data_IF_850897227249
#
_entry.id   IF_850897227249
#
_cell.length_a   1.000
_cell.length_b   1.000
_cell.length_c   1.000
_cell.angle_alpha   90.00
_cell.angle_beta   90.00
_cell.angle_gamma   90.00
#
_symmetry.space_group_name_H-M   'P 1'
#
loop_
_entity.id
_entity.type
_entity.pdbx_description
1 polymer ?
#
# COMPACT_ATOMS: atom_id res chain seq x y z
N UNK A 1 -23.66 -14.41 11.80
CA UNK A 1 -23.72 -13.40 11.37
C UNK A 1 -24.56 -13.03 10.56
N UNK A 2 -25.99 -12.93 9.40
CA UNK A 2 -26.17 -12.79 8.20
C UNK A 2 -25.90 -11.70 7.32
N UNK A 3 -25.56 -12.44 6.33
CA UNK A 3 -24.64 -11.09 4.97
C UNK A 3 -26.29 -11.14 4.72
N UNK A 4 -27.13 -9.98 4.08
CA UNK A 4 -27.72 -8.68 3.68
C UNK A 4 -27.08 -8.51 1.98
N UNK A 5 -27.22 -9.34 1.05
CA UNK A 5 -27.06 -9.07 -0.05
C UNK A 5 -28.25 -9.10 -0.72
N UNK A 6 -28.71 -7.88 -1.25
CA UNK A 6 -30.05 -7.80 -1.70
C UNK A 6 -29.33 -7.81 -3.66
N UNK A 7 -29.80 -8.78 -4.22
CA UNK A 7 -29.75 -8.97 -5.39
C UNK A 7 -30.76 -8.74 -6.07
N UNK A 8 -31.29 -7.87 -6.65
CA UNK A 8 -32.62 -7.79 -7.58
C UNK A 8 -32.09 -8.64 -8.74
N UNK A 9 -32.60 -9.78 -9.72
CA UNK A 9 -32.68 -10.15 -10.78
C UNK A 9 -31.93 -9.17 -11.95
N UNK A 10 -31.95 -7.67 -11.97
CA UNK A 10 -31.58 -6.87 -12.97
C UNK A 10 -30.62 -5.67 -12.80
N UNK A 11 -30.24 -5.89 -11.38
CA UNK A 11 -29.36 -4.87 -10.99
C UNK A 11 -27.80 -4.89 -11.45
N UNK A 12 -27.84 -3.89 -12.29
CA UNK A 12 -26.24 -4.02 -12.87
C UNK A 12 -25.40 -3.04 -11.70
N UNK A 13 -25.74 -2.47 -10.67
CA UNK A 13 -25.50 -1.44 -9.75
C UNK A 13 -25.47 -2.44 -8.14
N UNK A 14 -24.55 -2.47 -7.30
CA UNK A 14 -24.23 -3.16 -5.84
C UNK A 14 -23.27 -2.61 -4.99
N UNK A 15 -24.18 -3.06 -4.10
CA UNK A 15 -22.48 -2.58 -2.74
C UNK A 15 -22.66 -4.17 -1.61
N UNK A 16 -21.36 -3.95 -1.47
CA UNK A 16 -21.20 -5.28 -0.19
C UNK A 16 -19.80 -4.72 0.70
N UNK A 17 -20.51 -4.93 1.56
CA UNK A 17 -19.18 -5.06 2.97
C UNK A 17 -18.31 -6.19 2.95
N UNK A 18 -17.29 -6.16 2.60
CA UNK A 18 -16.28 -7.46 2.88
C UNK A 18 -15.55 -7.57 4.26
N UNK A 19 -15.71 -8.30 5.01
CA UNK A 19 -15.04 -8.33 6.45
C UNK A 19 -13.53 -9.49 6.21
N UNK A 20 -12.49 -8.52 6.00
CA UNK A 20 -11.10 -9.50 5.78
C UNK A 20 -10.52 -9.62 7.23
N UNK A 21 -9.92 -11.10 7.12
CA UNK A 21 -9.40 -11.78 8.41
C UNK A 21 -8.48 -12.21 7.41
N UNK A 22 -7.11 -12.46 7.87
CA UNK A 22 -5.82 -12.84 8.11
C UNK A 22 -5.40 -12.80 5.94
N UNK A 23 -5.45 -11.24 6.01
CA UNK A 23 -5.17 -11.18 4.08
C UNK A 23 -3.85 -11.05 4.00
N UNK A 24 -2.97 -12.05 3.45
CA UNK A 24 -1.32 -11.84 3.55
C UNK A 24 -1.23 -10.22 2.97
N UNK A 25 -0.11 -9.54 3.57
CA UNK A 25 -0.08 -8.02 3.62
C UNK A 25 0.52 -7.91 2.19
N UNK A 26 1.57 -9.10 1.62
CA UNK A 26 2.07 -9.03 0.76
C UNK A 26 1.03 -9.19 -0.34
N UNK A 27 0.29 -9.86 -0.28
CA UNK A 27 -0.28 -10.20 -1.59
C UNK A 27 -1.27 -8.90 -1.76
N UNK A 28 -1.96 -8.20 -1.09
CA UNK A 28 -2.85 -7.11 -0.41
C UNK A 28 -1.59 -6.10 -1.54
N UNK A 29 -0.52 -5.57 -1.45
CA UNK A 29 -0.12 -4.73 -1.96
C UNK A 29 0.52 -4.92 -2.97
N UNK A 30 0.89 -6.49 -3.36
CA UNK A 30 0.75 -6.63 -4.58
C UNK A 30 -0.51 -6.39 -5.81
N UNK A 31 -1.25 -6.66 -5.08
CA UNK A 31 -2.39 -6.61 -5.83
C UNK A 31 -2.68 -4.70 -6.23
N UNK A 32 -2.40 -4.16 -5.07
CA UNK A 32 -2.06 -2.09 -5.71
C UNK A 32 -1.29 -2.29 -5.97
N UNK A 33 -0.31 -2.89 -7.49
CA UNK A 33 0.70 -2.98 -8.14
C UNK A 33 1.84 -2.69 -7.76
N UNK A 34 1.77 -2.78 -6.71
CA UNK A 34 3.65 -2.41 -6.17
C UNK A 34 4.45 -3.84 -6.62
N UNK A 35 5.48 -3.19 -6.83
CA UNK A 35 6.36 -4.42 -7.26
C UNK A 35 7.27 -4.60 -6.83
N UNK A 36 8.40 -5.26 -6.53
CA UNK A 36 9.75 -5.36 -6.33
C UNK A 36 9.80 -5.24 -4.40
N UNK A 37 9.12 -5.84 -3.54
CA UNK A 37 8.91 -5.37 -2.29
C UNK A 37 8.38 -6.64 -1.72
N UNK A 38 9.07 -7.10 -0.42
CA UNK A 38 8.62 -8.24 0.30
C UNK A 38 8.18 -7.90 1.51
N UNK A 39 7.13 -8.05 2.23
CA UNK A 39 6.35 -8.21 3.47
C UNK A 39 5.67 -9.49 4.01
N UNK A 40 6.22 -9.70 5.15
CA UNK A 40 5.04 -10.54 6.42
C UNK A 40 3.94 -10.38 6.74
N UNK A 41 3.23 -11.02 7.87
CA UNK A 41 2.46 -10.46 8.31
C UNK A 41 1.00 -10.62 7.44
N UNK A 42 -0.12 -10.23 8.36
CA UNK A 42 -1.74 -10.36 8.01
C UNK A 42 -2.52 -8.87 8.14
N UNK A 43 -3.35 -8.96 7.42
CA UNK A 43 -4.10 -7.46 7.40
C UNK A 43 -5.83 -7.73 8.12
N UNK A 44 -6.48 -6.99 8.72
CA UNK A 44 -7.88 -7.04 9.18
C UNK A 44 -8.48 -6.12 8.89
N UNK A 45 -9.77 -6.56 8.39
CA UNK A 45 -10.69 -5.16 8.90
C UNK A 45 -12.02 -5.33 7.77
N UNK A 46 -11.57 -3.91 7.01
CA UNK A 46 -13.53 -4.32 5.84
C UNK A 46 -13.24 -3.46 4.70
N UNK A 47 -13.42 -3.72 4.16
CA UNK A 47 -13.82 -2.95 2.65
C UNK A 47 -15.17 -2.60 1.89
N UNK A 48 -15.73 -1.88 2.36
CA UNK A 48 -16.98 -1.39 1.38
C UNK A 48 -16.81 -1.74 0.29
N UNK A 49 -17.51 -2.13 -0.62
CA UNK A 49 -17.36 -2.06 -2.41
C UNK A 49 -18.43 -1.77 -2.32
N UNK A 50 -18.31 -1.00 -3.44
CA UNK A 50 -20.04 -0.53 -4.30
C UNK A 50 -19.37 -0.61 -5.86
N UNK A 51 -20.16 -1.16 -6.49
CA UNK A 51 -20.31 -1.19 -8.33
C UNK A 51 -21.41 -0.97 -8.77
N UNK A 52 -20.86 -0.61 -10.15
CA UNK A 52 -21.72 -0.23 -11.20
C UNK A 52 -21.54 -0.64 -12.86
N UNK A 53 -22.35 -0.71 -13.59
CA UNK A 53 -21.93 -1.15 -15.03
C UNK A 53 -19.96 -1.07 -15.21
N UNK A 54 -19.33 -0.11 -15.17
CA UNK A 54 -18.17 0.43 -15.38
C UNK A 54 -17.26 0.69 -14.35
N UNK A 55 -17.61 1.22 -13.07
CA UNK A 55 -17.01 1.40 -12.12
C UNK A 55 -17.12 1.03 -10.95
N UNK A 56 -16.08 0.24 -9.95
CA UNK A 56 -15.49 -0.14 -8.56
C UNK A 56 -15.21 0.94 -7.94
N UNK A 57 -15.73 0.95 -6.83
CA UNK A 57 -15.45 1.98 -5.68
C UNK A 57 -15.12 1.61 -4.60
N UNK A 58 -14.58 2.04 -3.85
CA UNK A 58 -14.20 1.65 -2.01
C UNK A 58 -14.27 2.91 -1.30
N UNK A 59 -15.05 2.56 -1.00
CA UNK A 59 -15.57 4.20 0.50
C UNK A 59 -15.15 3.47 1.88
N UNK A 60 -14.23 4.45 2.59
CA UNK A 60 -13.63 4.32 4.04
C UNK A 60 -13.37 2.81 4.48
N UNK A 61 -12.96 2.24 3.31
CA UNK A 61 -11.79 0.93 3.46
C UNK A 61 -10.83 0.80 4.61
N UNK A 62 -10.65 0.26 5.39
CA UNK A 62 -9.74 0.21 6.71
C UNK A 62 -9.00 -1.38 6.81
N UNK A 63 -7.85 -1.60 6.82
CA UNK A 63 -7.54 -2.61 6.88
C UNK A 63 -5.83 -2.24 7.51
N UNK A 64 -5.47 -3.21 8.72
CA UNK A 64 -4.89 -3.21 9.69
C UNK A 64 -4.35 -4.42 10.46
N UNK A 65 -2.35 -4.40 10.73
CA UNK A 65 -2.22 -5.49 10.83
C UNK A 65 -2.34 -5.95 12.35
N UNK A 66 -2.52 -7.23 12.81
CA UNK A 66 -3.03 -7.38 14.31
C UNK A 66 -2.26 -6.71 15.11
N UNK A 67 -2.71 -5.64 16.00
CA UNK A 67 -2.34 -5.20 16.88
C UNK A 67 -1.20 -6.05 17.94
N UNK A 68 0.22 -5.50 17.96
CA UNK A 68 1.31 -6.74 18.58
C UNK A 68 1.50 -7.79 18.09
N UNK A 69 1.52 -8.08 16.78
CA UNK A 69 1.76 -9.00 15.85
C UNK A 69 2.97 -7.63 14.59
N UNK A 70 3.89 -7.97 15.25
CA UNK A 70 4.78 -6.83 14.30
C UNK A 70 5.01 -7.83 13.13
N UNK A 71 6.64 -7.53 12.17
CA UNK A 71 6.87 -8.12 11.13
C UNK A 71 7.90 -6.97 10.11
N UNK A 72 8.18 -7.67 9.36
CA UNK A 72 9.35 -6.99 8.38
C UNK A 72 8.37 -6.85 6.99
N UNK A 73 8.98 -5.59 6.78
CA UNK A 73 8.93 -5.27 5.44
C UNK A 73 10.02 -4.60 4.52
N UNK A 74 10.44 -4.50 3.48
CA UNK A 74 11.60 -4.41 2.32
C UNK A 74 11.24 -3.68 1.04
N UNK A 75 11.28 -2.78 0.88
CA UNK A 75 10.91 -1.99 -0.31
C UNK A 75 12.00 -2.31 -1.56
N UNK A 76 12.11 -2.52 -2.71
CA UNK A 76 13.35 -2.26 -3.74
C UNK A 76 13.40 -0.68 -4.10
N UNK A 77 14.76 -0.13 -4.25
CA UNK A 77 15.13 1.33 -3.70
C UNK A 77 14.32 2.24 -5.15
N UNK A 78 14.11 1.32 -6.26
CA UNK A 78 13.62 1.94 -7.42
C UNK A 78 11.85 1.85 -7.30
N UNK A 79 11.40 1.15 -6.27
CA UNK A 79 9.65 1.26 -5.91
C UNK A 79 9.50 2.73 -5.00
N UNK A 80 10.54 2.73 -4.44
CA UNK A 80 10.47 3.92 -3.36
C UNK A 80 10.66 5.19 -4.25
N UNK A 81 11.70 5.12 -4.96
CA UNK A 81 11.71 6.78 -5.84
C UNK A 81 10.49 6.48 -6.61
N UNK A 82 9.87 5.40 -7.26
CA UNK A 82 8.92 6.21 -8.28
C UNK A 82 7.60 6.28 -7.95
N UNK A 83 7.19 5.38 -6.92
CA UNK A 83 5.25 5.41 -6.40
C UNK A 83 5.27 5.91 -4.85
N UNK A 84 6.41 6.45 -4.13
CA UNK A 84 6.07 6.15 -2.94
C UNK A 84 6.68 7.58 -2.27
N UNK A 85 8.06 8.62 -2.82
CA UNK A 85 8.56 9.74 -2.86
C UNK A 85 7.85 10.55 -4.03
N UNK A 86 6.58 11.16 -3.65
CA UNK A 86 6.39 12.18 -5.24
C UNK A 86 7.57 13.06 -5.22
N UNK A 87 8.30 13.51 -6.55
CA UNK A 87 9.66 14.29 -7.13
C UNK A 87 9.27 15.73 -6.47
N UNK A 88 10.13 16.05 -5.47
CA UNK A 88 10.12 17.58 -4.89
C UNK A 88 9.54 17.94 -3.65
N UNK A 89 9.14 16.75 -2.85
CA UNK A 89 7.92 16.57 -1.71
C UNK A 89 9.44 16.49 -0.71
N UNK A 90 10.27 16.36 -0.44
CA UNK A 90 11.68 15.98 0.08
C UNK A 90 12.93 16.31 0.24
N UNK A 91 13.99 17.07 0.68
CA UNK A 91 15.39 17.42 0.62
C UNK A 91 16.51 15.53 0.17
N UNK A 92 16.99 16.02 -0.84
CA UNK A 92 17.90 14.80 -1.24
C UNK A 92 17.93 14.17 -0.01
N UNK A 93 18.72 14.60 1.36
CA UNK A 93 19.37 13.31 2.88
C UNK A 93 17.63 12.93 3.21
N UNK A 94 16.47 13.46 3.36
CA UNK A 94 15.44 13.08 3.86
C UNK A 94 15.42 11.94 3.06
N UNK A 95 14.72 11.76 1.46
CA UNK A 95 14.92 11.00 0.73
C UNK A 95 15.82 9.63 0.87
N UNK A 96 17.03 10.01 0.52
CA UNK A 96 18.12 8.96 1.28
C UNK A 96 17.46 8.11 2.38
N UNK A 97 17.41 8.34 3.83
CA UNK A 97 17.13 8.30 5.01
C UNK A 97 15.97 7.30 4.88
N UNK A 98 14.95 7.84 3.94
CA UNK A 98 13.49 6.92 4.00
C UNK A 98 14.12 5.88 3.23
N UNK A 99 14.55 6.01 2.16
CA UNK A 99 14.86 4.68 1.07
C UNK A 99 16.33 3.38 1.60
N UNK A 100 17.01 4.12 2.32
CA UNK A 100 17.47 3.44 3.60
C UNK A 100 16.94 2.74 4.79
N UNK A 101 15.75 3.43 4.99
CA UNK A 101 15.09 2.74 6.21
C UNK A 101 13.98 1.73 5.59
N UNK A 102 13.37 2.25 4.34
CA UNK A 102 12.40 1.61 3.67
C UNK A 102 13.05 -0.23 3.10
N UNK A 103 14.37 -0.38 3.11
CA UNK A 103 15.09 -1.46 2.67
C UNK A 103 14.95 -2.41 3.27
N UNK A 104 15.06 -2.11 4.72
CA UNK A 104 15.25 -3.66 5.48
C UNK A 104 14.40 -2.75 6.41
N UNK A 105 13.26 -2.82 7.44
CA UNK A 105 12.23 -2.64 8.26
C UNK A 105 11.60 -3.59 9.04
N UNK A 106 11.38 -3.66 10.21
CA UNK A 106 10.83 -3.91 11.23
C UNK A 106 9.67 -3.11 11.53
N UNK A 107 7.90 -3.81 11.12
CA UNK A 107 7.32 -2.69 11.64
C UNK A 107 6.62 -3.39 12.86
N UNK A 108 6.12 -2.04 13.72
CA UNK A 108 5.30 -3.11 14.97
C UNK A 108 3.59 -3.32 14.63
N UNK A 109 3.26 -1.98 13.54
CA UNK A 109 1.72 -1.99 12.69
C UNK A 109 2.12 -1.58 11.77
N UNK A 110 1.04 -1.80 10.91
CA UNK A 110 0.16 -1.18 9.99
C UNK A 110 -0.54 -0.64 10.11
N UNK A 111 -1.29 0.43 9.19
CA UNK A 111 -3.20 0.91 9.04
C UNK A 111 -2.97 1.26 7.43
N UNK A 112 -3.77 0.85 6.46
CA UNK A 112 -4.90 1.17 5.14
C UNK A 112 -5.66 1.84 5.36
N UNK A 113 -5.75 2.86 4.90
CA UNK A 113 -7.60 3.48 4.32
C UNK A 113 -7.12 3.48 3.09
N UNK A 114 -8.37 2.77 2.30
CA UNK A 114 -8.65 2.98 1.46
C UNK A 114 -10.17 3.29 1.04
N UNK A 115 -9.95 4.86 -0.05
CA UNK A 115 -11.15 5.79 -0.90
C UNK A 115 -10.88 5.85 -2.31
N UNK A 116 -11.93 5.62 -3.14
CA UNK A 116 -12.15 5.73 -4.26
C UNK A 116 -12.79 7.37 -4.51
N UNK A 117 -11.50 7.97 -5.36
CA UNK A 117 -11.94 9.41 -6.17
C UNK A 117 -11.69 9.10 -7.40
N UNK A 118 -12.81 9.88 -7.93
CA UNK A 118 -13.17 9.75 -9.21
C UNK A 118 -12.67 8.50 -10.12
N UNK A 119 -11.95 8.19 -10.57
CA UNK A 119 -11.60 6.51 -11.71
C UNK A 119 -10.35 5.97 -10.55
N UNK A 120 -9.93 6.86 -9.35
CA UNK A 120 -8.71 5.99 -8.75
C UNK A 120 -9.18 5.79 -7.10
N UNK A 121 -8.75 4.64 -6.87
CA UNK A 121 -8.20 4.11 -5.50
C UNK A 121 -7.39 4.76 -4.96
N UNK A 122 -7.12 5.86 -3.79
CA UNK A 122 -6.46 6.89 -2.98
C UNK A 122 -6.33 5.51 -2.27
N UNK A 123 -4.74 5.09 -1.56
CA UNK A 123 -4.89 4.29 -0.56
C UNK A 123 -3.97 4.88 0.52
N UNK A 124 -3.68 5.65 1.48
CA UNK A 124 -2.93 6.08 2.40
C UNK A 124 -2.43 4.91 3.36
N UNK A 125 -1.39 4.59 3.76
CA UNK A 125 -0.56 3.50 4.55
C UNK A 125 0.21 4.54 5.78
N UNK A 126 0.33 4.16 6.76
CA UNK A 126 0.79 4.57 7.83
C UNK A 126 1.24 3.28 8.67
N UNK A 127 3.06 3.17 8.16
CA UNK A 127 3.48 2.17 9.35
C UNK A 127 4.39 2.50 10.20
N UNK A 128 4.28 2.15 11.45
CA UNK A 128 5.20 2.65 12.91
C UNK A 128 6.40 0.98 12.98
N UNK A 129 7.44 1.53 13.17
CA UNK A 129 8.44 0.44 13.49
C UNK A 129 9.84 1.13 13.74
N UNK A 130 11.28 -0.09 13.04
CA UNK A 130 12.35 0.61 13.01
C UNK A 130 13.10 0.19 12.16
N UNK A 131 13.78 0.74 11.68
CA UNK A 131 14.98 0.14 10.78
C UNK A 131 15.68 -1.34 11.24
N UNK A 132 15.68 -2.16 10.52
CA UNK A 132 16.65 -3.14 11.03
C UNK A 132 18.02 -2.99 11.55
N UNK A 133 18.18 -1.84 10.63
CA UNK A 133 19.91 -1.51 10.56
C UNK A 133 20.13 -0.40 11.22
N UNK A 134 21.48 -0.15 11.58
CA UNK A 134 21.98 1.68 11.58
C UNK A 134 21.93 2.33 10.70
N UNK A 135 21.26 2.88 10.31
CA UNK A 135 21.27 3.57 8.90
C UNK A 135 22.48 5.25 9.20
N UNK A 136 23.09 4.79 8.39
CA UNK A 136 24.48 5.58 7.46
C UNK A 136 23.62 7.24 7.76
N UNK A 137 23.04 8.53 8.45
CA UNK A 137 22.82 9.38 8.59
C UNK A 137 22.76 9.80 9.78
N UNK A 138 22.75 10.90 9.93
CA UNK A 138 22.56 12.17 11.06
C UNK A 138 21.62 13.52 10.90
N UNK A 139 21.04 13.58 11.83
CA UNK A 139 20.59 15.10 11.99
C UNK A 139 21.66 16.28 11.82
N UNK A 140 21.52 17.50 11.16
CA UNK A 140 22.48 18.33 11.21
C UNK A 140 21.00 19.14 11.90
N UNK A 141 21.50 19.67 13.58
CA UNK A 141 21.19 20.29 14.41
C UNK A 141 20.75 22.12 13.72
N UNK A 142 21.93 22.46 13.07
CA UNK A 142 21.33 23.24 12.93
C UNK A 142 20.24 23.55 11.32
N UNK A 143 20.38 22.71 10.43
CA UNK A 143 19.41 22.66 9.29
C UNK A 143 18.26 22.16 9.44
N UNK A 144 18.18 20.67 10.41
CA UNK A 144 17.22 20.12 10.82
C UNK A 144 17.14 19.04 9.80
N UNK A 145 18.28 18.98 8.44
CA UNK A 145 18.57 17.91 7.98
C UNK A 145 18.94 16.69 7.69
N UNK A 146 18.57 16.12 7.13
CA UNK A 146 19.66 14.45 7.10
C UNK A 146 20.61 14.72 6.62
N UNK A 147 22.12 14.23 6.87
CA UNK A 147 23.21 14.03 6.06
C UNK A 147 23.94 12.84 6.06
N UNK A 148 24.16 12.49 5.20
CA UNK A 148 24.82 10.65 4.79
C UNK A 148 25.94 10.57 5.78
N UNK A 149 26.22 9.88 6.35
CA UNK A 149 27.65 9.86 7.20
C UNK A 149 28.55 8.38 6.70
N UNK A 150 29.48 7.82 7.55
CA UNK A 150 30.19 6.92 7.19
C UNK A 150 29.83 6.36 9.18
N UNK A 151 29.16 5.24 9.02
CA UNK A 151 28.84 4.74 10.00
C UNK A 151 30.54 4.37 10.99
N UNK A 152 30.34 4.58 12.00
CA UNK A 152 31.35 4.52 13.69
C UNK A 152 30.36 4.27 14.80
N UNK A 153 31.25 3.88 15.73
CA UNK A 153 30.54 3.17 16.90
C UNK A 153 30.02 4.59 17.61
N UNK A 154 28.65 4.58 18.04
CA UNK A 154 27.99 5.69 18.28
C UNK A 154 27.42 6.50 17.31
N UNK A 155 27.23 6.18 15.72
CA UNK A 155 27.10 7.39 15.15
C UNK A 155 26.10 6.48 13.97
N UNK A 156 25.32 7.54 13.63
CA UNK A 156 24.17 6.68 12.89
C UNK A 156 22.88 6.98 13.61
N UNK A 157 21.79 6.88 12.87
CA UNK A 157 19.95 6.20 13.14
C UNK A 157 19.28 4.81 13.47
N UNK A 158 19.27 4.56 14.73
CA UNK A 158 18.29 3.50 14.40
C UNK A 158 17.06 3.07 15.96
N UNK A 159 16.68 4.75 15.55
CA UNK A 159 15.19 4.72 16.66
C UNK A 159 13.57 4.69 15.86
N UNK A 160 12.94 4.36 16.33
CA UNK A 160 11.82 4.36 16.02
C UNK A 160 11.31 5.52 14.91
N UNK A 161 10.36 5.12 14.16
CA UNK A 161 10.00 5.73 12.72
C UNK A 161 8.60 5.78 12.42
N UNK A 162 8.03 6.65 12.18
CA UNK A 162 6.49 6.59 11.48
C UNK A 162 6.34 7.16 10.17
N UNK A 163 6.25 6.43 9.41
CA UNK A 163 5.87 6.58 7.21
C UNK A 163 4.33 6.61 7.06
N UNK A 164 4.12 7.46 6.44
CA UNK A 164 3.20 7.66 5.70
C UNK A 164 3.35 7.52 3.79
N UNK A 165 2.60 6.69 3.73
CA UNK A 165 2.70 5.90 2.44
C UNK A 165 1.55 5.99 1.23
N UNK A 166 1.77 6.99 0.27
CA UNK A 166 0.14 7.00 -0.82
C UNK A 166 0.55 6.68 -1.64
N UNK A 167 -0.35 5.83 -2.24
CA UNK A 167 -0.63 5.36 -3.63
C UNK A 167 -1.79 5.61 -4.16
N UNK A 168 -1.91 6.06 -5.48
CA UNK A 168 -2.64 6.57 -6.57
C UNK A 168 -3.39 5.24 -7.45
N UNK A 169 -4.63 4.58 -7.74
CA UNK A 169 -4.13 3.27 -8.21
C UNK A 169 -5.34 3.49 -9.25
N UNK A 170 -5.17 3.80 -10.52
CA UNK A 170 -6.11 3.97 -11.42
C UNK A 170 -7.22 2.50 -11.42
N UNK A 171 -8.11 2.24 -10.55
CA UNK A 171 -8.83 0.82 -10.20
C UNK A 171 -9.38 0.85 -11.82
N UNK A 172 -10.32 1.66 -12.22
CA UNK A 172 -11.24 1.62 -12.90
C UNK A 172 -10.57 1.57 -14.53
N UNK A 173 -9.51 2.03 -14.56
CA UNK A 173 -8.87 1.46 -15.69
C UNK A 173 -8.30 0.01 -15.90
N UNK A 174 -8.16 -0.18 -14.52
CA UNK A 174 -7.64 -1.62 -14.43
C UNK A 174 -8.79 -2.49 -14.82
N UNK A 175 -9.45 -2.13 -14.40
CA UNK A 175 -10.84 -3.15 -14.73
C UNK A 175 -11.13 -3.28 -15.95
N UNK A 176 -11.63 -1.94 -16.95
CA UNK A 176 -11.89 -2.14 -18.14
C UNK A 176 -10.76 -2.73 -19.27
N UNK A 177 -9.37 -2.82 -18.67
CA UNK A 177 -8.19 -3.80 -19.45
C UNK A 177 -8.60 -5.24 -19.13
N UNK A 178 -8.60 -5.40 -17.57
CA UNK A 178 -9.05 -7.17 -17.64
C UNK A 178 -10.64 -7.24 -18.14
N UNK A 179 -11.65 -6.30 -18.19
CA UNK A 179 -13.48 -7.04 -18.96
C UNK A 179 -12.58 -6.81 -19.88
N UNK A 180 -11.71 -6.05 -20.96
CA UNK A 180 -11.81 -5.89 -22.49
C UNK A 180 -10.77 -7.15 -22.74
N UNK A 181 -10.14 -8.09 -22.45
CA UNK A 181 -9.26 -8.87 -22.58
C UNK A 181 -10.46 -10.25 -22.60
N UNK A 182 -11.40 -10.00 -21.53
CA UNK A 182 -12.17 -11.51 -21.56
C UNK A 182 -12.97 -11.84 -22.90
N UNK A 183 -13.79 -10.06 -23.01
CA UNK A 183 -14.28 -10.02 -24.48
C UNK A 183 -13.42 -10.34 -25.63
N UNK A 184 -12.52 -10.62 -25.62
CA UNK A 184 -11.92 -11.26 -27.00
C UNK A 184 -11.68 -12.60 -26.66
N UNK A 185 -11.33 -12.98 -25.51
CA UNK A 185 -11.23 -14.48 -25.52
C UNK A 185 -12.67 -15.24 -25.39
N UNK A 186 -13.62 -14.87 -24.83
CA UNK A 186 -15.10 -14.91 -25.48
C UNK A 186 -15.37 -15.39 -26.77
N UNK A 187 -14.89 -14.39 -27.84
CA UNK A 187 -15.20 -13.86 -28.93
C UNK A 187 -14.40 -15.21 -29.56
N UNK A 188 -12.97 -15.72 -29.43
CA UNK A 188 -12.67 -17.05 -30.03
C UNK A 188 -12.83 -18.40 -28.86
N UNK A 189 -13.99 -17.90 -27.88
CA UNK A 189 -14.62 -18.86 -27.96
C UNK A 189 -16.08 -19.29 -28.12
N UNK A 190 -16.86 -18.32 -29.03
CA UNK A 190 -18.21 -18.58 -29.46
C UNK A 190 -17.63 -18.88 -31.32
N UNK A 191 -16.89 -19.52 -31.85
CA UNK A 191 -16.41 -19.78 -33.43
C UNK A 191 -16.17 -21.71 -33.25
N UNK A 192 -17.15 -22.21 -32.24
CA UNK A 192 -16.42 -23.82 -32.29
C UNK A 192 -18.35 -24.30 -32.03
#
# INVERSE_FOLDING_TARGET
>A
QLYRTRLGPKSTEGSVRLYCDSLALEQVLRACGLKGFSANGQLNGRLPIQWSKQNIRVDQGLLFTTPGKGGTFAFGAAEVAAKILPPGSLAEGQIGLVTAALASFEYDWITMTLNSEGENLKIAMQVAGQPTHVLPYECDSRTGSYVKVELRPGRGIRQPMTFTLNLNIPLNQMLCYASGVNKQWNLFKGQR
#
